data_IF_636952756358
#
_entry.id   IF_636952756358
#
_cell.length_a   1.000
_cell.length_b   1.000
_cell.length_c   1.000
_cell.angle_alpha   90.00
_cell.angle_beta   90.00
_cell.angle_gamma   90.00
#
_symmetry.space_group_name_H-M   'P 1'
#
loop_
_entity.id
_entity.type
_entity.pdbx_description
1 polymer ?
#
# COMPACT_ATOMS: atom_id res chain seq x y z
N UNK A 1 -56.38 -37.40 -49.03
CA UNK A 1 -55.77 -36.41 -50.05
C UNK A 1 -55.55 -35.06 -49.44
N UNK A 2 -54.22 -34.44 -50.04
CA UNK A 2 -53.45 -33.23 -49.43
C UNK A 2 -54.29 -32.01 -48.92
N UNK A 3 -53.75 -31.54 -47.78
CA UNK A 3 -52.58 -30.02 -47.60
C UNK A 3 -52.33 -29.47 -46.43
N UNK A 4 -51.27 -29.07 -46.42
CA UNK A 4 -50.60 -28.05 -45.31
C UNK A 4 -51.47 -27.62 -44.43
N UNK A 5 -50.47 -27.30 -43.22
CA UNK A 5 -49.45 -26.37 -43.06
C UNK A 5 -48.61 -26.24 -41.66
N UNK A 6 -47.78 -26.44 -41.70
CA UNK A 6 -46.71 -25.57 -40.74
C UNK A 6 -46.77 -25.50 -39.37
N UNK A 7 -45.97 -25.27 -38.68
CA UNK A 7 -44.79 -24.49 -38.15
C UNK A 7 -44.00 -25.08 -37.21
N UNK A 8 -42.96 -24.42 -37.40
CA UNK A 8 -41.57 -23.61 -36.15
C UNK A 8 -41.28 -24.80 -34.99
N UNK A 9 -40.46 -25.54 -34.78
CA UNK A 9 -39.45 -25.50 -33.74
C UNK A 9 -38.30 -26.25 -33.86
N UNK A 10 -37.06 -25.98 -34.60
CA UNK A 10 -35.62 -26.70 -34.47
C UNK A 10 -34.63 -26.19 -33.97
N UNK A 11 -34.42 -27.23 -32.69
CA UNK A 11 -33.15 -27.05 -32.16
C UNK A 11 -32.49 -25.90 -31.34
N UNK A 12 -31.98 -26.47 -30.55
CA UNK A 12 -31.18 -27.16 -29.77
C UNK A 12 -31.05 -27.37 -27.86
N UNK A 13 -30.76 -28.29 -27.83
CA UNK A 13 -30.45 -29.04 -26.33
C UNK A 13 -28.59 -28.89 -26.52
N UNK A 14 -28.49 -27.98 -25.90
CA UNK A 14 -26.69 -27.94 -25.30
C UNK A 14 -26.70 -28.14 -23.68
N UNK A 15 -26.76 -29.52 -23.40
CA UNK A 15 -25.55 -29.45 -22.14
C UNK A 15 -24.59 -29.58 -22.25
N UNK A 16 -23.80 -28.36 -21.57
CA UNK A 16 -22.42 -28.66 -21.13
C UNK A 16 -22.24 -27.50 -19.81
N UNK A 17 -22.56 -28.44 -18.87
CA UNK A 17 -22.16 -28.42 -17.59
C UNK A 17 -20.40 -29.15 -18.03
N UNK A 18 -19.38 -28.49 -17.91
CA UNK A 18 -17.93 -28.62 -18.04
C UNK A 18 -17.43 -28.13 -17.41
N UNK A 19 -16.65 -28.33 -16.41
CA UNK A 19 -15.86 -28.40 -15.54
C UNK A 19 -14.98 -27.03 -14.69
N UNK A 20 -15.71 -26.81 -13.69
CA UNK A 20 -15.04 -26.38 -12.49
C UNK A 20 -13.42 -26.85 -12.53
N UNK A 21 -12.44 -26.41 -13.15
CA UNK A 21 -10.90 -27.01 -13.00
C UNK A 21 -10.48 -25.99 -11.78
N UNK A 22 -10.57 -26.41 -10.48
CA UNK A 22 -9.46 -25.52 -9.64
C UNK A 22 -8.42 -25.64 -9.71
N UNK A 23 -8.03 -24.50 -10.74
CA UNK A 23 -6.77 -23.92 -11.35
C UNK A 23 -6.10 -24.13 -10.16
N UNK A 24 -4.94 -24.99 -9.94
CA UNK A 24 -3.80 -24.97 -9.33
C UNK A 24 -3.61 -23.90 -8.40
N UNK A 25 -3.52 -24.57 -6.87
CA UNK A 25 -2.77 -23.56 -6.10
C UNK A 25 -1.43 -22.26 -6.52
N UNK A 26 -1.03 -21.87 -7.40
CA UNK A 26 0.86 -21.90 -7.61
C UNK A 26 0.77 -20.55 -8.76
N UNK A 27 -0.39 -20.62 -9.78
CA UNK A 27 0.19 -19.64 -10.81
C UNK A 27 -1.05 -18.15 -10.63
N UNK A 28 -0.46 -17.37 -10.02
CA UNK A 28 -0.86 -15.76 -10.33
C UNK A 28 -1.36 -15.88 -11.53
N UNK A 29 -2.88 -15.37 -11.93
CA UNK A 29 -2.95 -15.48 -13.47
C UNK A 29 -2.41 -13.67 -13.68
N UNK A 30 -1.58 -13.81 -14.37
CA UNK A 30 -1.00 -12.00 -15.16
C UNK A 30 -2.21 -11.45 -16.13
N UNK A 31 -3.16 -10.68 -15.81
CA UNK A 31 -4.17 -10.02 -16.22
C UNK A 31 -3.70 -9.59 -17.81
N UNK A 32 -4.46 -9.88 -18.69
CA UNK A 32 -4.06 -10.34 -20.24
C UNK A 32 -4.46 -8.87 -20.44
N UNK A 33 -3.21 -8.18 -21.14
CA UNK A 33 -3.30 -6.75 -21.21
C UNK A 33 -4.03 -6.21 -22.15
N UNK A 34 -5.21 -7.04 -22.43
CA UNK A 34 -6.53 -6.62 -23.27
C UNK A 34 -7.90 -6.66 -22.40
N UNK A 35 -8.87 -6.29 -22.67
CA UNK A 35 -10.64 -6.66 -22.32
C UNK A 35 -11.38 -6.62 -23.32
N UNK A 36 -12.31 -7.16 -22.96
CA UNK A 36 -13.39 -7.37 -24.17
C UNK A 36 -14.32 -6.23 -23.94
N UNK A 37 -15.21 -5.39 -24.71
CA UNK A 37 -15.98 -4.42 -25.19
C UNK A 37 -17.32 -5.04 -24.16
N UNK A 38 -17.75 -5.75 -23.80
CA UNK A 38 -18.87 -6.91 -22.96
C UNK A 38 -18.14 -6.77 -21.26
N UNK A 39 -16.89 -6.43 -21.17
CA UNK A 39 -16.31 -6.16 -19.87
C UNK A 39 -15.87 -4.96 -18.82
N UNK A 40 -16.63 -4.05 -20.00
CA UNK A 40 -16.38 -2.41 -19.54
C UNK A 40 -16.96 -2.20 -18.86
N UNK A 41 -16.08 -1.45 -17.51
CA UNK A 41 -16.53 -1.17 -16.83
C UNK A 41 -16.24 -2.10 -15.54
N UNK A 42 -15.68 -3.93 -15.80
CA UNK A 42 -15.11 -5.14 -15.18
C UNK A 42 -14.49 -4.57 -14.10
N UNK A 43 -14.68 -5.10 -12.97
CA UNK A 43 -13.00 -4.63 -11.63
C UNK A 43 -12.71 -6.22 -11.76
N UNK A 44 -11.44 -6.00 -12.11
CA UNK A 44 -10.28 -7.73 -11.45
C UNK A 44 -9.46 -6.90 -10.69
N UNK A 45 -9.61 -8.44 -9.62
CA UNK A 45 -8.06 -8.07 -8.78
C UNK A 45 -7.22 -9.09 -8.96
N UNK A 46 -5.69 -8.32 -8.86
CA UNK A 46 -4.58 -9.10 -9.03
C UNK A 46 -3.94 -8.89 -8.24
N UNK A 47 -2.86 -9.73 -7.39
CA UNK A 47 -1.94 -9.77 -6.51
C UNK A 47 -0.54 -9.88 -6.91
N UNK A 48 -0.05 -8.69 -7.02
CA UNK A 48 1.32 -8.64 -7.65
C UNK A 48 2.64 -8.83 -6.20
N UNK A 49 3.84 -9.87 -6.55
CA UNK A 49 4.40 -9.89 -5.41
C UNK A 49 4.89 -8.67 -5.07
N UNK A 50 5.33 -7.25 -5.73
CA UNK A 50 6.42 -6.05 -5.60
C UNK A 50 5.18 -4.89 -5.41
N UNK A 51 4.20 -5.43 -6.08
CA UNK A 51 3.66 -3.55 -5.98
C UNK A 51 1.93 -4.07 -4.84
N UNK A 52 1.40 -5.35 -4.48
CA UNK A 52 0.22 -5.88 -3.84
C UNK A 52 -1.08 -6.12 -4.71
N UNK A 53 -1.98 -6.02 -3.98
CA UNK A 53 -3.58 -6.38 -4.54
C UNK A 53 -3.66 -5.25 -5.41
N UNK A 54 -3.43 -5.50 -6.99
CA UNK A 54 -3.80 -4.24 -7.57
C UNK A 54 -5.34 -4.47 -7.92
N UNK A 55 -6.48 -3.83 -8.09
CA UNK A 55 -7.53 -3.59 -9.08
C UNK A 55 -7.62 -2.72 -10.36
N UNK A 56 -8.31 -3.59 -11.11
CA UNK A 56 -7.91 -2.95 -13.09
C UNK A 56 -9.27 -3.07 -13.27
N UNK A 57 -9.70 -1.79 -13.39
CA UNK A 57 -10.64 -1.45 -14.47
C UNK A 57 -10.38 -1.59 -16.08
N UNK A 58 -11.54 -2.46 -16.51
CA UNK A 58 -11.92 -2.80 -17.75
C UNK A 58 -11.59 -1.22 -18.41
N UNK A 59 -11.19 -0.38 -19.53
CA UNK A 59 -11.65 0.93 -19.64
C UNK A 59 -11.59 0.96 -21.34
N UNK A 60 -12.20 1.82 -22.19
CA UNK A 60 -11.79 2.11 -23.59
C UNK A 60 -10.49 2.90 -23.66
N UNK A 61 -9.27 2.90 -24.45
CA UNK A 61 -8.23 3.84 -24.32
C UNK A 61 -8.08 3.67 -26.11
N UNK A 62 -8.76 5.00 -26.29
CA UNK A 62 -9.04 4.81 -27.96
C UNK A 62 -10.04 4.14 -28.15
N UNK A 63 -9.39 3.22 -29.39
CA UNK A 63 -10.13 2.15 -30.05
C UNK A 63 -10.18 0.86 -29.32
N UNK A 64 -9.14 0.43 -28.48
CA UNK A 64 -9.06 -0.75 -27.92
C UNK A 64 -9.91 -0.74 -26.35
N UNK A 65 -10.26 -1.99 -25.97
CA UNK A 65 -10.87 -2.20 -24.77
C UNK A 65 -9.56 -2.94 -23.89
N UNK A 66 -8.92 -1.72 -22.51
CA UNK A 66 -7.88 -2.16 -21.89
C UNK A 66 -7.76 -2.39 -20.36
N UNK A 67 -7.49 -3.18 -20.01
CA UNK A 67 -7.28 -3.55 -18.25
C UNK A 67 -6.51 -2.25 -17.78
N UNK A 68 -6.90 -1.40 -17.23
CA UNK A 68 -6.37 0.01 -16.81
C UNK A 68 -6.30 -0.07 -14.97
N UNK A 69 -4.87 -0.03 -14.42
CA UNK A 69 -5.14 -0.23 -13.08
C UNK A 69 -5.99 0.89 -12.49
N UNK A 70 -6.68 0.97 -11.82
CA UNK A 70 -7.93 2.24 -11.26
C UNK A 70 -7.72 2.06 -9.47
N UNK A 71 -7.02 1.22 -9.02
CA UNK A 71 -6.87 1.19 -7.60
C UNK A 71 -5.59 0.23 -7.43
N UNK A 72 -4.31 0.38 -6.55
CA UNK A 72 -3.30 -0.46 -6.11
C UNK A 72 -3.61 -0.23 -4.41
N UNK A 73 -4.14 -1.44 -4.18
CA UNK A 73 -3.72 -1.95 -2.47
C UNK A 73 -2.68 -2.69 -2.21
N UNK A 74 -1.84 -2.17 -1.23
CA UNK A 74 -0.81 -3.09 -1.35
C UNK A 74 -1.54 -4.33 -0.39
N UNK A 75 -0.31 -5.54 -0.17
CA UNK A 75 -1.22 -6.73 0.09
C UNK A 75 -1.49 -6.16 1.52
N UNK A 76 -2.43 -6.20 2.03
CA UNK A 76 -2.87 -6.16 3.74
C UNK A 76 -2.03 -7.09 4.23
N UNK A 77 -0.99 -6.73 4.90
CA UNK A 77 -0.16 -7.48 6.56
C UNK A 77 1.64 -7.00 6.62
N UNK A 78 2.20 -6.37 5.55
CA UNK A 78 3.46 -5.48 6.14
C UNK A 78 2.99 -4.74 7.47
N UNK A 79 2.43 -3.76 7.00
CA UNK A 79 2.00 -2.66 8.10
C UNK A 79 1.16 -3.37 9.79
N UNK A 80 0.42 -4.61 9.27
CA UNK A 80 -0.84 -5.20 10.23
C UNK A 80 0.49 -5.94 11.92
N UNK A 81 1.43 -5.76 11.75
CA UNK A 81 2.02 -6.95 12.56
C UNK A 81 2.13 -5.68 14.00
N UNK A 82 2.25 -4.32 13.88
CA UNK A 82 2.39 -3.53 14.99
C UNK A 82 1.51 -2.38 15.22
N UNK A 83 1.07 -1.83 13.79
CA UNK A 83 0.13 -0.58 13.43
C UNK A 83 -0.55 -0.48 12.68
N UNK A 84 -1.98 -0.63 12.07
CA UNK A 84 -2.56 -0.81 11.01
C UNK A 84 -2.14 1.15 10.52
N UNK A 85 -1.80 1.15 9.54
CA UNK A 85 -1.54 2.07 8.68
C UNK A 85 -2.71 2.39 7.36
N UNK A 86 -3.33 3.23 6.92
CA UNK A 86 -4.41 3.52 6.02
C UNK A 86 -4.62 5.06 5.18
N UNK A 87 -4.55 4.92 4.03
CA UNK A 87 -4.75 6.49 3.86
C UNK A 87 -3.78 5.89 2.30
N UNK A 88 -3.66 7.01 1.80
CA UNK A 88 -2.64 7.67 0.66
C UNK A 88 -2.03 8.66 0.65
N UNK A 89 -0.58 9.04 0.40
CA UNK A 89 0.60 9.85 0.41
C UNK A 89 0.19 11.36 -0.25
N UNK A 90 -1.39 11.69 -0.12
CA UNK A 90 -1.48 12.82 -0.24
C UNK A 90 -2.58 13.90 0.44
N UNK A 91 -2.40 12.65 2.04
CA UNK A 91 -3.50 12.97 3.44
C UNK A 91 -2.91 12.85 4.45
N UNK A 92 -3.28 13.02 5.40
CA UNK A 92 -2.71 12.26 6.80
C UNK A 92 -3.09 11.06 6.84
N UNK A 93 -1.68 10.35 7.14
CA UNK A 93 -2.01 8.88 7.58
C UNK A 93 -3.29 8.69 8.62
N UNK A 94 -4.26 7.22 8.87
CA UNK A 94 -4.32 7.12 9.86
C UNK A 94 -4.42 6.09 10.22
N UNK A 95 -3.84 5.92 11.68
CA UNK A 95 -2.52 5.09 12.57
C UNK A 95 -4.16 4.61 13.35
N UNK A 96 -3.83 3.12 13.58
CA UNK A 96 -4.64 2.14 14.62
C UNK A 96 -3.73 2.28 15.96
N UNK A 97 -4.53 1.80 16.93
CA UNK A 97 -3.98 2.04 18.28
C UNK A 97 -3.02 0.64 18.05
N UNK A 98 -1.33 1.02 18.32
CA UNK A 98 -0.08 -0.41 18.67
C UNK A 98 -1.12 -1.49 19.19
N UNK A 99 -0.20 -2.90 19.02
CA UNK A 99 -0.51 -4.05 19.58
C UNK A 99 0.68 -4.61 19.68
N UNK A 100 0.69 -5.87 20.39
CA UNK A 100 1.90 -6.81 20.57
C UNK A 100 3.11 -6.28 21.57
N UNK A 101 3.78 -6.75 21.27
CA UNK A 101 5.23 -6.72 21.95
C UNK A 101 5.85 -5.12 21.29
N UNK A 102 6.69 -4.20 21.25
CA UNK A 102 7.31 -3.33 20.96
C UNK A 102 8.78 -4.03 20.46
N UNK A 103 9.02 -3.96 19.03
CA UNK A 103 9.73 -4.28 18.60
C UNK A 103 11.61 -3.87 19.20
N UNK A 104 12.55 -4.59 19.46
CA UNK A 104 13.71 -4.46 19.78
C UNK A 104 14.24 -4.18 19.31
N UNK A 105 14.14 -4.30 17.91
CA UNK A 105 15.20 -3.76 16.64
C UNK A 105 14.40 -3.18 15.51
N UNK A 106 14.74 -2.04 14.68
CA UNK A 106 14.02 -1.45 13.84
C UNK A 106 13.34 -2.31 13.02
N UNK A 107 12.10 -1.79 12.99
CA UNK A 107 11.36 -2.44 11.91
C UNK A 107 10.91 -0.62 10.75
N UNK A 108 10.84 -1.45 9.82
CA UNK A 108 10.65 -0.74 8.39
C UNK A 108 9.75 -1.33 7.45
N UNK A 109 8.92 -1.00 7.02
CA UNK A 109 7.90 -1.28 5.78
C UNK A 109 7.46 -0.32 5.27
N UNK A 110 7.50 -0.33 3.79
CA UNK A 110 6.58 0.33 2.96
C UNK A 110 5.14 0.12 2.52
N UNK A 111 4.23 1.13 2.90
CA UNK A 111 2.91 1.61 3.33
C UNK A 111 2.47 1.59 2.14
N UNK A 112 3.10 2.36 1.48
CA UNK A 112 3.09 2.73 -0.28
C UNK A 112 4.41 2.26 -0.69
N UNK A 113 4.71 1.90 -1.53
CA UNK A 113 5.71 2.19 -2.46
C UNK A 113 6.08 3.46 -3.23
N UNK A 114 6.77 4.08 -3.36
CA UNK A 114 7.41 5.34 -4.05
C UNK A 114 7.13 4.81 -5.69
N UNK A 115 7.52 5.88 -6.76
CA UNK A 115 8.04 5.63 -8.03
C UNK A 115 9.11 6.49 -8.38
N UNK A 116 9.67 7.69 -7.36
CA UNK A 116 10.84 8.43 -7.53
C UNK A 116 11.68 7.90 -7.39
N UNK A 117 12.80 9.28 -7.04
CA UNK A 117 13.56 8.59 -6.71
C UNK A 117 14.00 8.18 -5.57
N UNK A 118 15.12 7.25 -5.14
CA UNK A 118 15.57 6.01 -4.06
C UNK A 118 16.27 7.49 -3.08
N UNK A 119 16.06 7.37 -2.01
CA UNK A 119 16.74 7.87 -0.80
C UNK A 119 17.97 6.98 -0.39
N UNK A 120 19.07 7.94 -0.82
CA UNK A 120 20.24 7.30 -0.15
C UNK A 120 20.64 7.50 1.58
N UNK A 121 21.73 6.85 2.14
CA UNK A 121 22.37 7.04 3.19
C UNK A 121 22.79 8.63 3.13
N UNK A 122 22.30 9.26 4.60
CA UNK A 122 23.18 10.40 4.39
C UNK A 122 21.85 11.93 3.79
N UNK A 123 21.55 11.27 3.17
CA UNK A 123 20.66 12.10 2.15
C UNK A 123 19.69 13.17 2.77
N UNK A 124 19.56 14.47 2.15
CA UNK A 124 18.83 15.36 2.57
C UNK A 124 16.99 15.25 2.38
N UNK A 125 16.11 14.39 2.85
CA UNK A 125 14.41 14.38 2.31
C UNK A 125 13.59 15.28 2.66
N UNK A 126 12.94 15.55 1.84
CA UNK A 126 11.35 16.29 2.25
C UNK A 126 10.24 15.52 2.68
N UNK A 127 9.96 15.66 3.49
CA UNK A 127 8.45 14.32 3.80
C UNK A 127 7.66 15.03 4.50
N UNK A 128 6.56 14.47 4.63
CA UNK A 128 5.49 14.72 5.86
C UNK A 128 6.04 13.27 6.55
N UNK A 129 5.48 13.91 7.81
CA UNK A 129 5.73 12.32 9.00
C UNK A 129 4.47 13.10 9.88
N UNK A 130 3.78 11.43 10.56
CA UNK A 130 3.07 11.49 12.03
C UNK A 130 4.02 11.00 13.14
N UNK A 131 4.09 11.14 13.98
CA UNK A 131 4.77 10.45 15.06
C UNK A 131 3.92 9.83 16.41
N UNK A 132 3.74 8.77 16.60
CA UNK A 132 2.68 8.35 17.43
C UNK A 132 3.51 7.43 18.72
N UNK A 133 3.14 7.96 19.97
CA UNK A 133 4.01 7.17 20.85
C UNK A 133 3.26 5.85 21.27
N UNK A 134 4.24 4.88 21.45
CA UNK A 134 3.74 3.31 21.56
C UNK A 134 3.38 3.37 22.82
N UNK A 135 3.91 3.79 24.47
CA UNK A 135 2.96 3.60 25.00
C UNK A 135 1.20 4.11 25.28
N UNK A 136 1.38 5.22 24.82
CA UNK A 136 0.29 5.62 25.31
C UNK A 136 -1.03 5.15 23.61
N UNK A 137 -0.08 4.97 22.08
CA UNK A 137 -1.41 5.14 21.13
C UNK A 137 -1.73 6.08 20.66
N UNK A 138 -0.98 7.52 21.40
CA UNK A 138 -1.46 8.85 21.03
C UNK A 138 -0.60 9.20 19.73
N UNK A 139 -1.11 10.23 19.39
CA UNK A 139 -0.10 10.95 18.15
C UNK A 139 0.46 11.59 18.86
N UNK A 140 1.71 12.07 19.10
CA UNK A 140 2.51 13.50 19.33
C UNK A 140 2.75 14.45 18.93
N UNK A 141 3.07 14.30 17.40
CA UNK A 141 3.27 15.11 16.24
C UNK A 141 3.00 14.83 15.31
N UNK A 142 2.23 15.60 14.13
CA UNK A 142 2.30 15.66 12.81
C UNK A 142 2.52 16.68 12.10
N UNK A 143 3.08 16.53 11.05
CA UNK A 143 3.52 17.66 10.06
C UNK A 143 2.39 17.91 9.09
N UNK A 144 1.25 17.00 8.95
CA UNK A 144 0.01 16.70 8.12
C UNK A 144 -0.54 18.21 8.90
N UNK A 145 -0.69 17.65 10.41
CA UNK A 145 -1.45 19.07 11.04
C UNK A 145 -1.29 20.30 11.13
N UNK A 146 0.13 20.54 10.69
CA UNK A 146 0.83 21.97 10.07
C UNK A 146 0.56 22.32 8.49
N UNK A 147 0.18 21.50 8.25
CA UNK A 147 -0.17 21.54 6.16
C UNK A 147 1.52 21.60 5.94
N UNK A 148 2.08 21.34 6.41
CA UNK A 148 3.48 21.51 5.69
C UNK A 148 4.26 20.85 5.68
N UNK A 149 5.33 20.29 4.58
CA UNK A 149 6.23 19.44 4.96
C UNK A 149 7.66 19.90 4.94
N UNK A 150 8.45 19.28 5.55
CA UNK A 150 9.69 19.22 6.66
C UNK A 150 10.62 18.72 6.16
N UNK A 151 12.09 19.36 5.51
CA UNK A 151 13.26 18.63 5.42
C UNK A 151 14.11 18.64 6.57
N UNK A 152 14.37 17.34 6.44
CA UNK A 152 15.80 16.57 7.37
C UNK A 152 16.59 16.22 6.59
N UNK A 153 18.00 17.15 7.09
CA UNK A 153 19.57 16.07 6.71
C UNK A 153 19.44 14.35 7.61
N UNK A 154 19.13 13.39 6.99
CA UNK A 154 19.45 12.27 7.79
C UNK A 154 20.34 12.03 8.69
N UNK A 155 21.40 12.63 8.52
CA UNK A 155 22.84 12.45 9.42
C UNK A 155 22.64 13.47 10.74
N UNK A 156 21.14 13.92 10.47
CA UNK A 156 20.97 14.85 12.12
C UNK A 156 20.27 14.64 12.64
N UNK A 157 19.19 13.49 12.29
CA UNK A 157 17.78 12.82 12.71
C UNK A 157 18.47 12.09 13.59
N UNK A 158 17.56 11.21 14.39
CA UNK A 158 17.41 10.03 15.06
C UNK A 158 18.08 8.79 14.85
N UNK A 159 18.84 7.76 14.99
CA UNK A 159 19.71 6.77 14.48
C UNK A 159 18.32 5.93 13.52
N UNK A 160 16.92 5.51 13.82
CA UNK A 160 16.32 4.93 13.54
C UNK A 160 15.29 5.49 11.88
N UNK A 161 16.09 6.80 12.29
CA UNK A 161 15.48 7.37 10.38
C UNK A 161 16.55 7.15 9.57
N UNK A 162 17.65 7.67 10.31
CA UNK A 162 18.93 7.07 9.67
C UNK A 162 19.10 5.52 8.93
N UNK A 163 18.82 4.72 9.74
CA UNK A 163 18.65 3.75 9.24
C UNK A 163 17.21 2.62 8.48
N UNK A 164 15.99 3.75 8.55
CA UNK A 164 14.54 2.99 8.19
C UNK A 164 14.47 3.61 6.80
N UNK A 165 14.96 5.18 6.76
CA UNK A 165 14.59 5.56 5.06
C UNK A 165 15.05 5.17 4.26
N UNK A 166 16.68 4.91 4.84
CA UNK A 166 17.43 4.33 3.01
C UNK A 166 16.24 3.40 2.22
N UNK A 167 16.69 4.05 1.17
CA UNK A 167 15.95 2.51 -0.18
C UNK A 167 14.74 3.19 -0.23
N UNK A 168 13.99 4.14 0.53
CA UNK A 168 12.80 4.35 0.66
C UNK A 168 12.70 5.61 -0.75
N UNK A 169 11.29 5.43 -1.59
CA UNK A 169 11.15 6.37 -2.79
C UNK A 169 10.07 7.53 -2.64
N UNK A 170 10.49 8.56 -3.55
CA UNK A 170 9.38 9.49 -3.57
C UNK A 170 8.15 9.12 -3.95
N UNK A 171 7.39 9.55 -3.08
CA UNK A 171 6.14 9.02 -3.57
C UNK A 171 5.13 8.08 -3.01
N UNK A 172 6.55 7.68 -1.71
CA UNK A 172 5.71 6.66 -1.33
C UNK A 172 5.47 6.95 0.52
N UNK A 173 5.03 5.79 1.08
CA UNK A 173 4.92 6.08 2.71
C UNK A 173 5.34 4.61 3.28
N UNK A 174 6.11 4.78 4.44
CA UNK A 174 6.80 4.05 5.41
C UNK A 174 6.16 3.95 6.37
N UNK A 175 5.98 2.71 7.31
CA UNK A 175 6.44 2.87 8.51
C UNK A 175 6.74 2.27 9.64
N UNK A 176 7.96 2.93 10.32
CA UNK A 176 8.69 3.17 11.24
C UNK A 176 8.53 2.50 12.57
N UNK A 177 8.51 1.25 13.18
CA UNK A 177 8.47 1.07 14.47
C UNK A 177 10.16 1.35 15.26
N UNK A 178 10.59 2.20 15.56
CA UNK A 178 12.03 2.35 16.53
C UNK A 178 11.85 2.15 17.78
N UNK A 179 12.97 1.19 18.60
CA UNK A 179 13.10 1.03 19.63
C UNK A 179 13.65 2.06 20.33
N UNK A 180 13.74 1.92 21.36
CA UNK A 180 14.75 3.55 22.68
C UNK A 180 15.64 3.96 22.21
N UNK A 181 16.86 2.71 21.96
CA UNK A 181 18.05 2.48 21.92
C UNK A 181 18.16 3.30 20.33
N UNK A 182 17.36 3.77 19.50
CA UNK A 182 17.59 3.71 17.62
C UNK A 182 16.70 5.26 17.90
N UNK A 183 16.08 5.81 19.58
CA UNK A 183 15.30 7.05 19.28
C UNK A 183 15.95 8.16 20.33
N UNK A 184 15.03 8.49 21.56
CA UNK A 184 15.52 9.02 22.10
C UNK A 184 15.80 8.51 23.63
N UNK A 185 16.14 7.25 23.59
CA UNK A 185 16.93 6.60 25.08
C UNK A 185 16.51 6.74 26.06
N UNK A 186 17.11 7.00 26.71
CA UNK A 186 16.30 7.01 28.85
C UNK A 186 16.04 8.37 28.91
N UNK A 187 16.30 9.05 27.71
CA UNK A 187 15.73 11.23 28.02
C UNK A 187 14.60 11.22 27.30
N UNK A 188 13.58 11.49 28.36
CA UNK A 188 12.03 12.30 28.08
C UNK A 188 12.44 13.61 26.88
N UNK A 189 11.46 13.90 26.24
CA UNK A 189 11.62 14.71 25.02
C UNK A 189 10.42 15.53 24.62
N UNK A 190 9.82 16.29 25.48
CA UNK A 190 9.04 17.12 25.29
C UNK A 190 7.69 16.13 25.91
N UNK A 191 6.50 15.92 24.93
CA UNK A 191 5.40 14.37 25.06
C UNK A 191 5.95 13.35 25.30
N UNK A 192 7.13 12.73 24.35
CA UNK A 192 7.51 11.82 24.91
C UNK A 192 8.59 11.18 25.90
N UNK A 193 7.94 9.74 26.26
CA UNK A 193 8.52 9.68 27.53
C UNK A 193 9.53 9.08 27.19
N UNK A 194 10.98 8.84 28.62
CA UNK A 194 11.86 8.57 28.63
C UNK A 194 11.74 6.63 28.44
N UNK A 195 12.54 6.01 27.81
CA UNK A 195 12.35 4.58 27.38
C UNK A 195 11.17 4.48 26.10
N UNK A 196 10.34 5.21 25.49
CA UNK A 196 9.72 5.16 24.26
C UNK A 196 9.88 4.56 23.06
N UNK A 197 9.15 3.57 23.00
CA UNK A 197 9.34 3.08 21.18
C UNK A 197 8.32 4.12 20.43
N UNK A 198 8.88 4.85 19.22
CA UNK A 198 8.03 5.58 18.53
C UNK A 198 7.80 4.70 17.05
N UNK A 199 6.71 5.14 16.74
CA UNK A 199 6.07 4.69 15.46
C UNK A 199 5.76 6.12 14.43
N UNK A 200 6.48 5.77 13.75
CA UNK A 200 6.45 7.11 12.42
C UNK A 200 6.03 6.65 11.00
N UNK A 201 5.19 7.14 10.81
CA UNK A 201 4.23 6.86 9.25
C UNK A 201 4.97 8.16 8.84
N UNK A 202 5.67 8.31 7.74
CA UNK A 202 6.57 8.87 7.05
C UNK A 202 6.19 8.67 5.92
N UNK A 203 5.93 10.02 4.73
CA UNK A 203 5.44 9.99 3.41
C UNK A 203 6.97 11.08 2.53
N UNK A 204 7.69 10.84 1.63
CA UNK A 204 8.44 10.51 0.69
C UNK A 204 8.32 11.82 -0.06
N UNK A 205 8.49 12.87 0.28
CA UNK A 205 7.58 14.09 -0.89
C UNK A 205 9.33 14.07 -1.80
N UNK A 206 10.16 14.35 -0.92
CA UNK A 206 11.51 14.61 -2.53
C UNK A 206 12.40 14.21 -1.58
N UNK A 207 13.85 13.63 -2.28
CA UNK A 207 15.09 13.69 -2.33
C UNK A 207 15.67 14.63 -2.60
N UNK A 208 17.38 15.18 -2.24
CA UNK A 208 17.51 16.34 -2.28
C UNK A 208 18.95 16.04 -2.42
#
# INVERSE_FOLDING_TARGET
MRKVNGFIASTIVLSLAAWLTPAAHGATPTPAKSCKAAELGVQAQFTDSKEGLQTLTCGRVGKRYLWVITKVTLPANLDSKFVKVTGNTTSAPKLGKPKGQAPTALFSADVVKGGGAVAPAGATVTVHYTLMAWSSGKIVESSWERGQTVSFSLGGVIKGWQDGIPGMREGGRRLLVIPPALGYGATATGPIGANETLIFVVDLVKVG
#
